data_IF_974281334557
#
_entry.id   IF_974281334557
#
_cell.length_a   1.000
_cell.length_b   1.000
_cell.length_c   1.000
_cell.angle_alpha   90.00
_cell.angle_beta   90.00
_cell.angle_gamma   90.00
#
_symmetry.space_group_name_H-M   'P 1'
#
loop_
_entity.id
_entity.type
_entity.pdbx_description
1 polymer ?
#
# COMPACT_ATOMS: atom_id res chain seq x y z
N UNK A 1 2.76 -53.02 10.50
CA UNK A 1 2.28 -53.67 8.70
C UNK A 1 1.99 -52.60 8.22
N UNK A 2 3.16 -52.31 7.17
CA UNK A 2 3.36 -52.72 5.83
C UNK A 2 2.38 -52.13 5.25
N UNK A 3 1.93 -50.62 4.17
CA UNK A 3 2.90 -50.83 3.15
C UNK A 3 3.17 -49.28 2.67
N UNK A 4 4.53 -49.06 1.98
CA UNK A 4 5.02 -48.19 1.06
C UNK A 4 4.32 -48.48 -0.23
N UNK A 5 4.15 -47.54 -1.11
CA UNK A 5 3.81 -47.29 -2.51
C UNK A 5 4.87 -46.15 -2.95
N UNK A 6 5.71 -46.26 -3.56
CA UNK A 6 6.57 -45.17 -4.43
C UNK A 6 6.51 -45.81 -5.75
N UNK A 7 5.56 -44.82 -6.51
CA UNK A 7 6.17 -44.73 -8.23
C UNK A 7 6.75 -43.59 -8.46
N UNK A 8 7.88 -43.36 -8.96
CA UNK A 8 8.34 -42.76 -9.91
C UNK A 8 7.96 -42.46 -11.49
N UNK A 9 8.98 -41.82 -12.12
CA UNK A 9 8.86 -41.39 -13.38
C UNK A 9 8.39 -40.92 -14.54
N UNK A 10 8.24 -39.90 -14.92
CA UNK A 10 8.14 -39.65 -16.79
C UNK A 10 9.00 -38.36 -16.60
N UNK A 11 10.26 -38.38 -17.39
CA UNK A 11 10.89 -37.19 -18.46
C UNK A 11 10.07 -36.86 -19.46
N UNK A 12 10.78 -35.90 -19.62
CA UNK A 12 10.64 -35.52 -21.01
C UNK A 12 9.73 -34.21 -22.00
N UNK A 13 10.15 -33.41 -22.16
CA UNK A 13 10.47 -32.84 -23.31
C UNK A 13 11.17 -31.99 -23.78
N UNK A 14 12.36 -31.45 -24.31
CA UNK A 14 12.98 -30.34 -24.75
C UNK A 14 12.23 -29.95 -26.29
N UNK A 15 12.00 -28.42 -26.63
CA UNK A 15 11.63 -28.34 -27.27
C UNK A 15 12.61 -26.87 -27.78
N UNK A 16 13.65 -26.66 -28.32
CA UNK A 16 14.12 -25.83 -29.26
C UNK A 16 13.56 -25.49 -30.15
N UNK A 17 13.14 -23.41 -30.13
CA UNK A 17 12.40 -23.57 -31.64
C UNK A 17 13.63 -22.35 -31.72
N UNK A 18 14.73 -22.35 -32.58
CA UNK A 18 15.35 -21.44 -33.43
C UNK A 18 14.42 -19.87 -34.13
N UNK A 19 14.33 -19.20 -33.46
CA UNK A 19 13.33 -17.88 -34.50
C UNK A 19 14.24 -17.09 -35.27
N UNK A 20 14.27 -17.81 -36.48
CA UNK A 20 15.14 -16.64 -37.66
C UNK A 20 15.70 -15.25 -37.43
N UNK A 21 16.42 -14.87 -38.06
CA UNK A 21 17.33 -13.97 -37.97
C UNK A 21 16.77 -13.27 -39.36
N UNK A 22 15.72 -12.61 -39.74
CA UNK A 22 15.72 -11.65 -40.95
C UNK A 22 16.66 -10.60 -41.16
N UNK A 23 18.02 -11.23 -41.43
CA UNK A 23 19.24 -9.40 -42.16
C UNK A 23 17.98 -8.88 -43.42
N UNK A 24 17.49 -7.72 -43.55
CA UNK A 24 16.99 -6.95 -44.41
C UNK A 24 18.55 -5.78 -45.03
N UNK A 25 18.83 -5.96 -46.31
CA UNK A 25 19.72 -5.14 -47.19
C UNK A 25 19.49 -3.70 -46.11
N UNK A 26 20.36 -2.86 -46.07
CA UNK A 26 20.64 -1.01 -45.84
C UNK A 26 20.99 -0.99 -47.41
N UNK A 27 19.41 0.41 -48.13
CA UNK A 27 19.51 0.76 -48.96
C UNK A 27 20.00 1.90 -48.94
N UNK A 28 21.18 2.41 -49.17
CA UNK A 28 21.47 3.93 -48.64
C UNK A 28 20.78 4.99 -49.82
N UNK A 29 20.25 5.93 -49.59
CA UNK A 29 20.05 7.04 -50.52
C UNK A 29 19.83 8.09 -49.44
N UNK A 30 21.05 9.00 -49.51
CA UNK A 30 21.15 10.30 -49.18
C UNK A 30 19.82 10.95 -49.55
N UNK A 31 19.53 11.97 -48.53
CA UNK A 31 18.52 13.18 -48.69
C UNK A 31 18.67 14.15 -47.73
N UNK A 32 19.01 15.32 -47.43
CA UNK A 32 19.52 15.97 -47.00
C UNK A 32 18.14 16.34 -46.04
N UNK A 33 17.74 16.26 -44.69
CA UNK A 33 15.91 16.51 -44.55
C UNK A 33 16.53 17.85 -44.01
N UNK A 34 15.67 19.11 -43.81
CA UNK A 34 15.72 19.86 -43.37
C UNK A 34 15.67 19.92 -41.71
N UNK A 35 16.55 20.66 -40.92
CA UNK A 35 16.55 20.60 -39.85
C UNK A 35 14.95 21.72 -39.13
N UNK A 36 13.99 20.31 -38.35
CA UNK A 36 13.47 20.93 -37.48
C UNK A 36 13.63 21.23 -36.40
N UNK A 37 13.81 22.71 -36.19
CA UNK A 37 13.94 23.07 -34.88
C UNK A 37 13.13 22.61 -33.71
N UNK A 38 13.38 21.55 -33.49
CA UNK A 38 12.55 20.93 -32.10
C UNK A 38 12.78 22.07 -30.96
N UNK A 39 11.72 22.82 -30.76
CA UNK A 39 11.25 23.63 -29.59
C UNK A 39 11.09 22.38 -28.70
N UNK A 40 11.57 21.90 -27.67
CA UNK A 40 11.29 21.33 -26.82
C UNK A 40 10.28 21.84 -25.33
N UNK A 41 8.95 21.34 -25.37
CA UNK A 41 8.17 21.46 -25.16
C UNK A 41 8.71 21.36 -23.96
N UNK A 42 8.69 22.58 -22.53
CA UNK A 42 8.66 21.84 -20.95
C UNK A 42 8.46 20.65 -20.76
N UNK A 43 8.85 19.78 -20.36
CA UNK A 43 8.47 18.07 -19.99
C UNK A 43 7.84 18.37 -19.13
N UNK A 44 6.76 18.48 -18.52
CA UNK A 44 5.35 18.58 -17.30
C UNK A 44 6.29 17.44 -16.40
N UNK A 45 6.81 18.41 -15.29
CA UNK A 45 7.50 17.85 -14.52
C UNK A 45 6.10 16.95 -13.67
N UNK A 46 6.19 15.12 -13.67
CA UNK A 46 4.99 14.77 -12.81
C UNK A 46 5.96 14.88 -11.34
N UNK A 47 5.09 15.44 -10.41
CA UNK A 47 5.40 15.89 -9.27
C UNK A 47 4.64 14.45 -8.63
N UNK A 48 5.89 13.65 -7.63
CA UNK A 48 5.16 12.70 -6.86
C UNK A 48 3.91 13.21 -5.77
N UNK A 49 2.42 12.57 -6.10
CA UNK A 49 1.80 12.73 -5.24
C UNK A 49 2.03 12.56 -3.38
N UNK A 50 2.54 11.81 -3.43
CA UNK A 50 3.37 12.04 -1.56
C UNK A 50 4.66 13.05 -1.67
N UNK A 51 3.88 13.73 -0.65
CA UNK A 51 5.14 14.79 -0.01
C UNK A 51 5.31 14.33 1.63
N UNK A 52 6.54 14.19 1.93
CA UNK A 52 7.31 14.34 3.21
C UNK A 52 7.03 15.36 3.93
N UNK A 53 6.51 15.36 5.51
CA UNK A 53 6.24 16.12 6.39
C UNK A 53 6.83 15.96 7.84
N UNK A 54 6.89 16.92 8.94
CA UNK A 54 6.85 16.29 10.02
C UNK A 54 5.86 16.34 10.63
N UNK A 55 5.70 15.62 12.19
CA UNK A 55 4.44 15.16 12.41
C UNK A 55 3.46 16.81 13.07
N UNK A 56 4.23 18.11 12.79
CA UNK A 56 3.37 18.70 13.91
C UNK A 56 2.80 19.46 12.44
N UNK A 57 3.39 19.26 11.06
CA UNK A 57 2.65 19.73 9.90
C UNK A 57 1.40 18.45 9.60
N UNK A 58 2.33 17.19 9.77
CA UNK A 58 0.57 16.32 9.55
C UNK A 58 -0.67 16.75 10.26
N UNK A 59 -0.33 17.07 11.70
CA UNK A 59 -1.38 17.47 12.40
C UNK A 59 -1.85 18.66 12.18
N UNK A 60 -1.45 19.58 11.89
CA UNK A 60 -1.39 20.89 11.30
C UNK A 60 -2.91 20.89 10.15
N UNK A 61 -2.34 20.40 9.11
CA UNK A 61 -2.73 20.21 7.59
C UNK A 61 -4.00 19.43 7.49
N UNK A 62 -3.80 17.96 8.61
CA UNK A 62 -4.97 17.22 8.60
C UNK A 62 -5.78 17.86 9.57
N UNK A 63 -5.71 18.59 10.63
CA UNK A 63 -6.33 19.04 11.88
C UNK A 63 -6.80 17.45 12.75
N UNK A 64 -6.20 16.94 12.80
CA UNK A 64 -6.19 15.58 13.62
C UNK A 64 -4.88 15.25 14.35
N UNK A 65 -5.11 14.28 15.50
CA UNK A 65 -4.24 14.05 16.09
C UNK A 65 -3.19 13.06 15.90
N UNK A 66 -2.27 12.70 15.60
CA UNK A 66 -1.54 12.07 15.38
C UNK A 66 -0.44 11.67 16.71
N UNK A 67 -0.87 10.74 17.25
CA UNK A 67 0.34 10.83 18.58
C UNK A 67 1.27 9.34 18.43
N UNK A 68 2.14 9.90 17.84
CA UNK A 68 3.41 8.70 18.40
C UNK A 68 3.39 7.26 19.42
N UNK A 69 2.98 5.94 19.16
CA UNK A 69 3.54 5.24 19.91
C UNK A 69 4.47 5.41 20.82
N UNK A 70 4.67 4.97 21.95
CA UNK A 70 5.60 4.51 22.49
C UNK A 70 6.55 3.77 22.32
N UNK A 71 8.16 3.85 22.39
CA UNK A 71 8.78 2.86 21.73
C UNK A 71 8.85 2.67 19.84
N UNK A 72 7.67 3.33 19.60
CA UNK A 72 8.07 3.24 18.04
C UNK A 72 9.26 4.08 17.50
N UNK A 73 10.34 3.59 16.01
CA UNK A 73 11.29 4.02 15.64
C UNK A 73 10.79 4.39 14.19
N UNK A 74 11.68 4.49 13.30
CA UNK A 74 11.65 5.07 12.11
C UNK A 74 10.60 5.75 11.84
N UNK A 75 10.01 6.83 12.41
CA UNK A 75 8.62 7.35 11.94
C UNK A 75 9.11 8.29 10.80
N UNK A 76 8.01 8.39 10.30
CA UNK A 76 7.83 8.79 8.87
C UNK A 76 6.86 9.33 8.48
N UNK A 77 6.62 10.88 8.62
CA UNK A 77 5.10 11.29 8.20
C UNK A 77 5.27 11.55 7.20
N UNK A 78 4.05 11.79 5.87
CA UNK A 78 3.46 12.01 4.58
C UNK A 78 2.14 12.37 4.58
N UNK A 79 1.97 13.27 3.50
CA UNK A 79 0.55 13.79 3.07
C UNK A 79 0.39 13.31 1.17
N UNK A 80 -0.61 12.44 1.20
CA UNK A 80 -0.87 11.86 -0.23
C UNK A 80 -1.71 12.71 -0.97
N UNK A 81 -1.35 13.67 -1.75
CA UNK A 81 -2.64 14.62 -2.65
C UNK A 81 -3.28 13.69 -3.48
N UNK A 82 -4.61 13.32 -2.85
CA UNK A 82 -5.26 12.53 -3.52
C UNK A 82 -6.68 13.49 -3.10
N UNK A 83 -7.89 12.83 -3.39
CA UNK A 83 -9.07 13.12 -3.20
C UNK A 83 -10.10 11.87 -2.58
N UNK A 84 -10.46 12.24 -1.70
CA UNK A 84 -9.67 13.13 -0.27
C UNK A 84 -8.01 12.85 -0.18
N UNK A 85 -7.63 13.84 0.48
CA UNK A 85 -6.35 13.85 1.03
C UNK A 85 -5.97 12.54 2.11
N UNK A 86 -4.67 11.78 1.82
CA UNK A 86 -4.71 10.79 3.09
C UNK A 86 -3.22 11.12 3.08
N UNK A 87 -3.42 11.25 5.12
CA UNK A 87 -2.36 11.84 5.95
C UNK A 87 -1.64 10.77 6.65
N UNK A 88 -0.59 10.41 6.44
CA UNK A 88 0.21 9.11 6.50
C UNK A 88 0.94 9.08 7.80
N UNK A 89 1.11 8.27 8.75
CA UNK A 89 2.42 7.84 9.43
C UNK A 89 2.57 6.65 9.16
N UNK A 90 4.10 6.18 9.44
CA UNK A 90 4.64 5.26 9.30
C UNK A 90 5.66 4.82 10.33
N UNK A 91 5.86 3.68 10.57
CA UNK A 91 6.80 3.35 12.05
C UNK A 91 7.44 1.72 12.16
N UNK A 92 8.18 1.67 12.83
CA UNK A 92 8.10 -0.15 13.30
C UNK A 92 7.93 0.16 14.87
N UNK A 93 7.37 -0.80 15.51
CA UNK A 93 7.30 -1.17 16.69
C UNK A 93 6.87 -2.70 17.05
N UNK A 94 7.69 -2.89 18.36
CA UNK A 94 8.42 -4.72 18.72
C UNK A 94 8.74 -4.82 17.02
N UNK A 95 9.50 -4.71 16.15
CA UNK A 95 9.97 -5.19 14.97
C UNK A 95 8.83 -5.63 13.62
N UNK A 96 7.77 -4.90 14.01
CA UNK A 96 6.72 -4.86 12.79
C UNK A 96 6.66 -3.81 12.28
N UNK A 97 5.80 -3.60 11.02
CA UNK A 97 6.17 -2.22 10.44
C UNK A 97 4.24 -2.17 10.29
N UNK A 98 4.44 -0.71 10.53
CA UNK A 98 2.91 -0.01 10.97
C UNK A 98 3.02 0.76 9.48
N UNK A 99 1.49 1.05 8.95
CA UNK A 99 1.29 2.40 8.56
C UNK A 99 -0.33 2.79 8.90
N UNK A 100 0.14 3.91 9.80
CA UNK A 100 -1.48 4.65 10.39
C UNK A 100 -1.70 5.53 9.36
N UNK A 101 -2.96 5.15 8.62
CA UNK A 101 -3.27 6.67 7.97
C UNK A 101 -5.04 7.13 8.06
N UNK A 102 -5.17 8.64 7.80
CA UNK A 102 -6.26 9.16 8.12
C UNK A 102 -7.14 9.70 7.01
N UNK A 103 -8.14 10.01 6.37
CA UNK A 103 -8.75 10.95 5.67
C UNK A 103 -10.08 11.19 6.12
N UNK A 104 -10.54 12.51 5.67
CA UNK A 104 -11.55 13.05 5.78
C UNK A 104 -12.84 12.53 4.58
N UNK A 105 -13.93 11.77 5.49
CA UNK A 105 -14.59 11.20 4.36
C UNK A 105 -15.98 10.75 4.62
N UNK A 106 -16.48 10.99 3.66
CA UNK A 106 -18.66 10.91 4.27
C UNK A 106 -19.13 9.60 5.15
N UNK A 107 -18.10 8.37 4.80
CA UNK A 107 -18.36 7.05 5.01
C UNK A 107 -17.32 6.59 5.33
N UNK A 108 -17.32 4.91 5.93
CA UNK A 108 -15.67 4.20 5.91
C UNK A 108 -15.09 4.05 4.76
N UNK A 109 -14.14 4.68 4.40
CA UNK A 109 -13.66 4.21 2.81
C UNK A 109 -12.11 3.07 3.09
N UNK A 110 -12.22 2.39 2.46
CA UNK A 110 -10.83 1.16 2.61
C UNK A 110 -10.16 1.96 1.72
N UNK A 111 -10.20 2.14 0.69
CA UNK A 111 -9.76 3.17 -0.33
C UNK A 111 -8.32 3.07 -0.22
N UNK A 112 -8.21 4.24 1.09
CA UNK A 112 -7.44 5.08 1.72
C UNK A 112 -6.23 4.36 2.02
N UNK A 113 -6.10 3.30 2.71
CA UNK A 113 -5.38 2.24 2.88
C UNK A 113 -4.12 1.91 2.10
N UNK A 114 -4.75 1.99 0.24
CA UNK A 114 -3.54 1.89 -0.65
C UNK A 114 -3.17 0.52 -0.99
N UNK A 115 -4.06 -0.54 0.30
CA UNK A 115 -3.69 -2.07 -0.11
C UNK A 115 -4.67 -2.62 -0.50
N UNK A 116 -3.78 -3.21 -2.05
CA UNK A 116 -4.93 -3.95 -3.18
C UNK A 116 -4.19 -5.95 -2.64
N UNK A 117 -4.87 -6.46 -2.16
CA UNK A 117 -4.42 -7.76 -2.03
C UNK A 117 -6.19 -8.70 -1.62
N UNK A 118 -5.50 -9.99 -2.33
CA UNK A 118 -6.60 -11.08 -1.79
C UNK A 118 -6.64 -11.48 -0.46
N UNK A 119 -7.74 -10.41 0.28
CA UNK A 119 -8.11 -11.35 1.85
C UNK A 119 -8.19 -12.34 2.24
N UNK A 120 -7.76 -13.28 3.14
CA UNK A 120 -8.56 -14.61 3.16
C UNK A 120 -9.67 -14.72 4.38
N UNK A 121 -9.22 -13.60 5.49
CA UNK A 121 -10.07 -13.24 6.64
C UNK A 121 -10.69 -11.90 6.61
N UNK A 122 -11.86 -11.60 6.74
CA UNK A 122 -12.74 -10.49 6.95
C UNK A 122 -13.42 -10.38 8.00
N UNK A 123 -13.54 -9.45 8.87
CA UNK A 123 -14.26 -9.16 9.94
C UNK A 123 -14.71 -7.66 9.90
N UNK A 124 -16.34 -7.59 10.78
CA UNK A 124 -16.58 -6.42 10.97
C UNK A 124 -17.49 -6.09 11.95
N UNK A 125 -17.51 -5.25 12.69
CA UNK A 125 -17.94 -4.30 13.47
C UNK A 125 -18.21 -3.53 13.82
N UNK A 126 -18.19 -2.65 15.31
CA UNK A 126 -18.50 -1.57 15.78
C UNK A 126 -17.81 -0.97 16.61
N UNK A 127 -17.54 0.47 16.76
CA UNK A 127 -17.47 0.98 18.45
C UNK A 127 -18.11 0.66 19.09
N UNK A 128 -17.75 1.74 20.28
CA UNK A 128 -18.56 2.09 21.69
C UNK A 128 -20.11 2.72 21.09
N UNK A 129 -19.50 3.68 20.41
CA UNK A 129 -20.55 4.72 19.88
C UNK A 129 -21.63 4.35 18.76
N UNK A 130 -21.42 3.20 17.91
CA UNK A 130 -21.79 2.60 17.07
C UNK A 130 -21.11 2.51 15.42
N UNK A 131 -20.13 3.25 15.67
CA UNK A 131 -19.37 3.94 14.25
C UNK A 131 -18.81 2.28 13.47
N UNK A 132 -18.87 2.45 12.53
CA UNK A 132 -18.38 1.36 11.94
C UNK A 132 -16.67 0.81 11.99
N UNK A 133 -16.20 -0.34 12.60
CA UNK A 133 -15.16 -0.95 12.32
C UNK A 133 -14.66 -1.99 11.14
N UNK A 134 -13.97 -2.27 10.60
CA UNK A 134 -13.76 -3.60 9.73
C UNK A 134 -12.32 -3.99 9.76
N UNK A 135 -12.13 -5.60 9.80
CA UNK A 135 -10.50 -5.80 9.65
C UNK A 135 -10.30 -6.81 8.14
N UNK A 136 -9.07 -6.64 7.62
CA UNK A 136 -8.52 -8.05 6.82
C UNK A 136 -7.41 -8.40 7.35
N UNK A 137 -7.10 -9.94 7.27
CA UNK A 137 -5.91 -10.14 7.13
C UNK A 137 -5.81 -11.29 5.93
N UNK A 138 -4.36 -11.54 5.87
CA UNK A 138 -3.86 -12.29 4.77
C UNK A 138 -4.15 -14.01 5.59
N UNK A 139 -3.52 -14.90 4.14
CA UNK A 139 -4.53 -16.22 4.64
C UNK A 139 -3.32 -17.04 5.55
N UNK A 140 -1.60 -16.31 5.43
CA UNK A 140 -0.71 -16.71 6.03
C UNK A 140 -0.75 -15.62 7.33
N UNK A 141 -1.49 -14.80 8.10
CA UNK A 141 -1.85 -13.86 8.93
C UNK A 141 -0.16 -12.96 8.69
N UNK A 142 0.80 -12.69 7.80
CA UNK A 142 1.50 -12.08 7.73
C UNK A 142 1.37 -10.23 7.39
N UNK A 143 0.37 -10.11 6.92
CA UNK A 143 -0.08 -8.74 6.52
C UNK A 143 -1.35 -8.50 7.09
N UNK A 144 -1.99 -7.54 7.41
CA UNK A 144 -3.35 -6.83 7.76
C UNK A 144 -4.02 -5.72 7.98
N UNK A 145 -5.33 -5.37 7.61
CA UNK A 145 -5.64 -4.02 7.39
C UNK A 145 -7.08 -3.59 8.32
N UNK A 146 -6.86 -2.93 9.85
CA UNK A 146 -7.90 -2.57 10.38
C UNK A 146 -8.34 -1.46 9.69
N UNK A 147 -9.98 -1.04 9.78
CA UNK A 147 -10.34 0.43 9.54
C UNK A 147 -11.68 0.47 10.70
N UNK A 148 -11.25 1.97 11.09
CA UNK A 148 -12.54 2.36 11.89
C UNK A 148 -12.79 4.27 11.10
N UNK A 149 -14.26 4.23 11.03
CA UNK A 149 -14.73 5.10 11.18
C UNK A 149 -15.35 6.19 11.94
N UNK A 150 -15.44 7.16 12.67
CA UNK A 150 -15.46 8.45 13.32
C UNK A 150 -15.41 9.55 12.87
N UNK A 151 -16.29 10.46 13.67
CA UNK A 151 -16.50 11.89 13.16
C UNK A 151 -16.23 12.46 11.94
N UNK A 152 -16.55 11.64 10.49
CA UNK A 152 -16.35 12.35 9.42
C UNK A 152 -14.66 11.98 8.99
N UNK A 153 -14.27 11.13 9.54
CA UNK A 153 -12.74 10.49 9.31
C UNK A 153 -12.17 8.83 9.22
N UNK A 154 -12.33 8.27 8.14
CA UNK A 154 -12.08 7.08 8.03
C UNK A 154 -10.65 6.60 8.47
N UNK A 155 -10.04 5.92 9.54
CA UNK A 155 -8.82 5.85 10.09
C UNK A 155 -8.46 4.24 9.79
N UNK A 156 -7.48 4.01 9.24
CA UNK A 156 -6.71 2.80 9.18
C UNK A 156 -5.29 1.88 9.74
N UNK A 157 -4.95 1.04 10.17
CA UNK A 157 -4.04 0.99 9.91
C UNK A 157 -3.35 -0.26 8.92
N UNK A 158 -2.39 -0.82 8.61
CA UNK A 158 -1.75 -1.32 7.93
C UNK A 158 -1.00 -1.96 8.85
N UNK A 159 -0.54 -3.04 8.81
CA UNK A 159 0.41 -3.71 9.17
C UNK A 159 1.09 -4.90 8.41
N UNK A 160 2.87 -5.59 8.66
CA UNK A 160 3.40 -6.30 8.49
C UNK A 160 4.13 -7.26 8.99
N UNK A 161 4.62 -8.40 8.87
CA UNK A 161 5.30 -9.05 10.07
C UNK A 161 4.88 -10.15 11.06
N UNK A 162 3.29 -10.08 10.38
CA UNK A 162 2.56 -11.13 11.60
C UNK A 162 1.83 -10.27 11.96
N UNK A 163 0.30 -10.13 11.22
CA UNK A 163 -0.94 -9.20 11.68
C UNK A 163 -2.00 -10.04 12.71
N UNK A 164 -2.61 -9.38 13.00
CA UNK A 164 -3.71 -9.78 13.97
C UNK A 164 -4.70 -8.35 14.33
N UNK A 165 -6.10 -8.99 13.98
CA UNK A 165 -7.02 -7.73 14.80
C UNK A 165 -6.88 -7.56 15.72
N UNK A 166 -6.74 -7.51 16.47
CA UNK A 166 -6.64 -7.56 17.92
C UNK A 166 -5.48 -6.25 18.30
N UNK A 167 -4.09 -6.38 17.49
CA UNK A 167 -3.23 -5.27 18.00
C UNK A 167 -3.20 -4.26 16.49
N UNK A 168 -3.58 -4.64 15.87
CA UNK A 168 -4.10 -3.58 14.74
C UNK A 168 -5.13 -2.55 15.44
N UNK A 169 -5.98 -2.82 16.22
CA UNK A 169 -7.08 -2.05 17.15
C UNK A 169 -6.28 -1.56 17.84
N UNK A 170 -5.30 -2.18 18.67
CA UNK A 170 -4.80 -2.01 19.67
C UNK A 170 -4.11 -0.38 19.75
N UNK A 171 -3.08 -0.60 18.17
CA UNK A 171 -2.77 0.60 17.48
C UNK A 171 -3.37 1.61 17.40
N UNK A 172 -4.42 1.59 16.97
CA UNK A 172 -5.23 2.39 15.82
C UNK A 172 -6.14 3.38 17.41
N UNK A 173 -6.14 2.76 18.50
CA UNK A 173 -6.73 3.44 19.67
C UNK A 173 -6.21 4.14 20.28
N UNK A 174 -4.12 3.75 19.64
CA UNK A 174 -3.10 5.65 20.11
C UNK A 174 -3.96 6.62 19.41
N UNK A 175 -4.61 6.44 18.12
CA UNK A 175 -5.02 7.40 17.82
C UNK A 175 -6.35 7.75 17.43
N UNK A 176 -7.53 7.16 18.07
CA UNK A 176 -8.84 7.58 18.25
C UNK A 176 -9.07 6.77 19.77
N UNK A 177 -8.91 7.81 20.46
CA UNK A 177 -9.07 6.85 21.68
C UNK A 177 -10.70 6.76 21.91
N UNK A 178 -11.83 7.03 21.25
CA UNK A 178 -13.00 6.64 21.12
C UNK A 178 -13.31 4.93 20.71
N UNK A 179 -12.14 4.35 19.80
CA UNK A 179 -12.41 3.18 19.24
C UNK A 179 -12.37 1.75 20.46
#
# INVERSE_FOLDING_TARGET
MKKMTAILLALGCMAALCGCYSTMPITEKDKPSPAVDATAEPSAQVTSPVREVNAEELCTESGLTFVMPMNAVDVHCSIIDSAPAVYQMRFVLGGKDYTVRAAHTDTLDESISGVYTDWATVGDGAMQNGDPTCFYLSKDETSGVYYAYTDGVTWCVYMTGGASSAEMESVLRSFVPSL
#
